data_IF_658708368463
#
_entry.id   IF_658708368463
#
_cell.length_a   1.000
_cell.length_b   1.000
_cell.length_c   1.000
_cell.angle_alpha   90.00
_cell.angle_beta   90.00
_cell.angle_gamma   90.00
#
_symmetry.space_group_name_H-M   'P 1'
#
loop_
_entity.id
_entity.type
_entity.pdbx_description
1 polymer ?
#
# COMPACT_ATOMS: atom_id res chain seq x y z
N UNK A 1 17.23 1.94 2.93
CA UNK A 1 15.78 1.77 2.43
C UNK A 1 15.45 0.74 3.76
N UNK A 2 15.61 -0.28 4.08
CA UNK A 2 14.93 -1.09 5.03
C UNK A 2 14.46 -0.28 6.42
N UNK A 3 15.40 0.08 6.45
CA UNK A 3 15.27 1.02 8.40
C UNK A 3 14.41 1.90 8.19
N UNK A 4 14.47 2.82 6.79
CA UNK A 4 13.22 4.20 6.35
C UNK A 4 11.90 3.34 6.11
N UNK A 5 11.88 2.69 5.68
CA UNK A 5 10.65 1.93 4.80
C UNK A 5 9.92 1.37 6.52
N UNK A 6 10.83 0.71 7.56
CA UNK A 6 10.63 0.38 8.69
C UNK A 6 10.02 1.68 9.71
N UNK A 7 10.26 2.82 9.47
CA UNK A 7 10.14 3.66 10.31
C UNK A 7 8.92 4.44 9.70
N UNK A 8 8.40 4.42 8.44
CA UNK A 8 7.59 5.15 7.52
C UNK A 8 6.41 4.19 7.96
N UNK A 9 6.41 2.50 8.04
CA UNK A 9 5.44 1.53 8.24
C UNK A 9 4.43 2.07 9.84
N UNK A 10 6.13 2.17 10.67
CA UNK A 10 5.48 2.06 12.24
C UNK A 10 5.06 3.60 12.70
N UNK A 11 5.53 4.72 11.81
CA UNK A 11 4.73 6.23 11.71
C UNK A 11 2.99 6.18 11.63
N UNK A 12 2.80 5.20 10.02
CA UNK A 12 1.49 4.87 9.64
C UNK A 12 0.59 4.33 10.80
N UNK A 13 1.55 3.14 11.29
CA UNK A 13 0.66 1.94 12.22
C UNK A 13 0.35 3.03 13.58
N UNK A 14 1.40 4.22 13.94
CA UNK A 14 1.38 4.79 15.69
C UNK A 14 -0.06 5.57 15.23
N UNK A 15 -0.18 6.38 13.91
CA UNK A 15 -1.10 7.24 13.18
C UNK A 15 -2.61 6.91 13.19
N UNK A 16 -2.43 5.28 12.27
CA UNK A 16 -3.80 4.91 12.20
C UNK A 16 -4.59 4.43 13.85
N UNK A 17 -3.24 4.31 14.72
CA UNK A 17 -4.06 3.90 16.32
C UNK A 17 -4.47 4.86 16.90
N UNK A 18 -4.01 6.44 16.88
CA UNK A 18 -4.36 7.72 16.81
C UNK A 18 -5.60 8.00 16.82
N UNK A 19 -6.16 7.85 15.53
CA UNK A 19 -7.68 8.07 14.60
C UNK A 19 -8.20 6.98 14.81
N UNK A 20 -7.93 5.71 15.86
CA UNK A 20 -9.05 4.54 16.04
C UNK A 20 -10.55 5.03 16.35
N UNK A 21 -10.88 5.73 16.27
CA UNK A 21 -12.18 6.21 16.33
C UNK A 21 -13.06 6.58 14.92
N UNK A 22 -11.86 7.04 13.84
CA UNK A 22 -12.05 6.94 12.49
C UNK A 22 -12.24 5.54 11.82
N UNK A 23 -13.19 4.63 11.68
CA UNK A 23 -12.82 3.65 11.32
C UNK A 23 -12.08 3.19 9.69
N UNK A 24 -12.51 4.44 8.75
CA UNK A 24 -12.38 4.79 7.56
C UNK A 24 -10.74 5.05 7.09
N UNK A 25 -10.49 6.09 8.04
CA UNK A 25 -8.80 6.77 8.20
C UNK A 25 -8.05 5.67 8.22
N UNK A 26 -8.41 5.20 9.92
CA UNK A 26 -7.92 3.79 10.11
C UNK A 26 -7.09 3.00 9.27
N UNK A 27 -8.34 2.44 8.40
CA UNK A 27 -8.18 1.26 7.42
C UNK A 27 -7.16 2.18 6.21
N UNK A 28 -7.25 3.28 5.54
CA UNK A 28 -6.91 4.02 4.98
C UNK A 28 -4.98 3.71 5.20
N UNK A 29 -5.06 4.53 6.44
CA UNK A 29 -3.58 4.46 6.72
C UNK A 29 -3.40 3.30 7.03
N UNK A 30 -3.23 2.21 7.37
CA UNK A 30 -3.22 0.64 7.27
C UNK A 30 -2.67 -0.05 6.17
N UNK A 31 -3.88 0.42 5.15
CA UNK A 31 -3.98 -0.26 3.70
C UNK A 31 -2.01 0.72 3.19
N UNK A 32 -2.26 1.82 3.16
CA UNK A 32 -1.05 2.36 2.57
C UNK A 32 0.65 2.12 3.22
N UNK A 33 0.43 1.30 4.46
CA UNK A 33 1.65 0.72 5.17
C UNK A 33 1.77 -0.31 4.45
N UNK A 34 0.71 -1.35 4.73
CA UNK A 34 0.80 -2.62 3.81
C UNK A 34 1.12 -2.53 2.16
N UNK A 35 0.65 -1.62 1.58
CA UNK A 35 1.04 -1.22 -0.31
C UNK A 35 2.77 -0.55 -0.27
N UNK A 36 3.31 0.07 1.02
CA UNK A 36 4.52 0.26 1.15
C UNK A 36 5.37 -1.33 1.40
N UNK A 37 5.00 -2.02 2.49
CA UNK A 37 5.78 -2.93 2.70
C UNK A 37 5.87 -4.00 1.35
N UNK A 38 4.78 -4.30 0.58
CA UNK A 38 4.58 -4.82 -0.55
C UNK A 38 5.85 -4.70 -1.52
N UNK A 39 5.57 -3.38 -1.90
CA UNK A 39 6.36 -2.72 -2.97
C UNK A 39 8.06 -2.85 -2.11
N UNK A 40 8.03 -2.23 -1.20
CA UNK A 40 9.62 -2.74 -1.07
C UNK A 40 10.16 -4.25 -0.88
N UNK A 41 9.26 -5.28 -0.13
CA UNK A 41 9.80 -6.32 -0.47
C UNK A 41 9.35 -7.04 -2.23
N UNK A 42 8.75 -6.20 -2.74
CA UNK A 42 9.59 -6.48 -3.97
C UNK A 42 10.57 -5.77 -4.76
N UNK A 43 10.99 -5.01 -4.41
CA UNK A 43 11.75 -4.51 -4.66
C UNK A 43 13.04 -5.05 -3.95
N UNK A 44 12.80 -5.57 -2.93
CA UNK A 44 14.21 -6.48 -2.17
C UNK A 44 14.20 -8.00 -2.85
N UNK A 45 13.14 -8.25 -3.53
CA UNK A 45 12.89 -9.26 -3.88
C UNK A 45 13.59 -9.06 -5.58
N UNK A 46 13.27 -7.97 -6.21
CA UNK A 46 13.73 -8.19 -7.59
C UNK A 46 15.40 -7.45 -6.98
N UNK A 47 15.93 -7.24 -6.62
CA UNK A 47 17.81 -7.73 -6.09
C UNK A 47 18.27 -8.60 -5.91
N UNK A 48 17.84 -9.73 -5.06
CA UNK A 48 18.13 -10.93 -4.86
C UNK A 48 18.03 -11.63 -6.15
N UNK A 49 16.88 -11.86 -6.52
CA UNK A 49 16.74 -12.43 -8.20
C UNK A 49 17.57 -11.79 -9.11
N UNK A 50 18.34 -10.90 -9.38
CA UNK A 50 19.25 -10.38 -9.79
C UNK A 50 20.76 -10.87 -10.19
N UNK A 51 20.95 -11.49 -8.35
CA UNK A 51 21.71 -12.07 -8.37
C UNK A 51 22.48 -13.22 -8.22
N UNK A 52 21.26 -13.76 -8.52
CA UNK A 52 20.86 -15.45 -8.62
C UNK A 52 21.42 -16.42 -9.85
N UNK A 53 21.85 -15.78 -10.53
CA UNK A 53 22.72 -16.37 -11.76
C UNK A 53 23.68 -17.22 -11.41
N UNK A 54 24.48 -16.96 -9.94
CA UNK A 54 25.60 -18.12 -9.40
C UNK A 54 24.98 -18.89 -8.11
N UNK A 55 23.64 -19.16 -8.39
CA UNK A 55 23.12 -19.71 -7.14
C UNK A 55 23.03 -18.48 -5.89
N UNK A 56 22.13 -19.40 -4.57
CA UNK A 56 21.88 -19.00 -3.91
C UNK A 56 22.77 -19.09 -2.48
N UNK A 57 23.58 -18.07 -2.07
CA UNK A 57 24.63 -18.29 -0.89
C UNK A 57 24.20 -17.80 0.27
N UNK A 58 25.08 -17.78 1.08
CA UNK A 58 24.33 -17.64 2.75
C UNK A 58 24.22 -15.89 3.04
N UNK A 59 25.02 -15.18 1.92
CA UNK A 59 24.95 -13.39 1.92
C UNK A 59 23.50 -12.94 1.31
N UNK A 60 23.20 -13.83 1.18
CA UNK A 60 21.34 -13.14 0.53
C UNK A 60 20.37 -13.72 1.87
N UNK A 61 21.23 -14.42 2.67
CA UNK A 61 19.71 -14.51 3.37
C UNK A 61 19.15 -13.53 4.41
N UNK A 62 19.77 -12.33 5.03
CA UNK A 62 19.95 -11.17 5.28
C UNK A 62 18.24 -10.26 4.55
N UNK A 63 18.83 -10.56 3.17
CA UNK A 63 18.04 -9.67 2.08
C UNK A 63 16.66 -10.45 2.64
N UNK A 64 16.50 -12.04 2.02
CA UNK A 64 15.72 -12.61 2.26
C UNK A 64 14.94 -12.47 3.24
N UNK A 65 15.39 -12.80 4.68
CA UNK A 65 14.49 -11.98 6.06
C UNK A 65 14.08 -10.87 5.77
N UNK A 66 14.65 -9.94 5.35
CA UNK A 66 13.84 -8.36 5.31
C UNK A 66 12.62 -8.43 4.05
N UNK A 67 12.64 -9.20 2.89
CA UNK A 67 11.71 -9.60 2.16
C UNK A 67 10.87 -10.20 3.00
N UNK A 68 10.81 -11.50 3.79
CA UNK A 68 10.14 -12.07 4.41
C UNK A 68 9.64 -11.38 5.22
N UNK A 69 10.17 -10.90 6.15
CA UNK A 69 9.29 -9.71 7.52
C UNK A 69 8.67 -8.71 6.59
N UNK A 70 8.80 -7.90 5.37
CA UNK A 70 8.03 -7.04 4.59
C UNK A 70 6.55 -7.36 4.07
N UNK A 71 7.01 -8.58 3.86
CA UNK A 71 5.75 -9.56 3.20
C UNK A 71 4.87 -9.86 3.96
N UNK A 72 5.26 -10.84 5.30
CA UNK A 72 4.52 -11.13 6.52
C UNK A 72 3.49 -9.61 7.05
N UNK A 73 4.20 -8.68 7.24
CA UNK A 73 3.91 -7.34 7.55
C UNK A 73 2.81 -6.73 6.87
N UNK A 74 2.92 -6.86 5.53
CA UNK A 74 1.97 -6.50 4.97
C UNK A 74 0.64 -7.38 4.80
N UNK A 75 1.05 -8.49 4.78
CA UNK A 75 -0.12 -9.31 5.26
C UNK A 75 -1.19 -8.92 5.86
N UNK A 76 -0.63 -8.87 7.20
CA UNK A 76 -1.03 -8.58 8.17
C UNK A 76 -2.07 -7.45 8.09
N UNK A 77 -1.15 -6.38 7.72
CA UNK A 77 -1.50 -4.81 7.51
C UNK A 77 -2.99 -4.65 7.03
N UNK A 78 -2.71 -5.30 5.91
CA UNK A 78 -3.70 -5.30 5.04
C UNK A 78 -4.93 -6.11 5.57
N UNK A 79 -5.11 -7.30 6.45
CA UNK A 79 -5.96 -8.06 7.33
C UNK A 79 -6.36 -7.27 8.33
N UNK A 80 -5.90 -6.54 8.97
CA UNK A 80 -5.94 -5.28 9.79
C UNK A 80 -6.86 -3.78 9.27
N UNK A 81 -6.41 -3.82 7.77
CA UNK A 81 -7.02 -2.58 6.87
C UNK A 81 -8.42 -2.96 6.90
N UNK A 82 -8.97 -4.00 6.94
CA UNK A 82 -10.28 -4.75 6.09
C UNK A 82 -11.07 -4.74 7.39
N UNK A 83 -10.58 -4.42 8.62
CA UNK A 83 -11.74 -4.68 10.41
C UNK A 83 -12.12 -3.34 10.38
N UNK A 84 -13.53 -3.55 10.30
CA UNK A 84 -14.17 -2.32 10.34
C UNK A 84 -14.73 -1.25 9.37
N UNK A 85 -14.19 -2.01 8.12
CA UNK A 85 -13.83 -0.43 6.85
C UNK A 85 -14.78 -1.05 5.75
N UNK A 86 -14.70 -2.69 5.58
CA UNK A 86 -15.04 -3.48 4.69
C UNK A 86 -13.79 -3.43 3.39
N UNK A 87 -13.79 -4.53 2.40
CA UNK A 87 -12.80 -4.79 1.83
C UNK A 87 -12.02 -4.02 0.86
N UNK A 88 -12.99 -2.95 -0.22
CA UNK A 88 -13.40 -2.98 -1.78
C UNK A 88 -11.64 -1.53 -1.68
N UNK A 89 -12.07 -0.21 -0.77
CA UNK A 89 -11.17 0.91 -0.23
C UNK A 89 -10.00 0.88 -0.08
N UNK A 90 -9.66 -0.18 1.05
CA UNK A 90 -8.74 -0.86 1.64
C UNK A 90 -7.30 -1.58 0.45
N UNK A 91 -8.55 -2.46 -0.26
CA UNK A 91 -8.05 -3.24 -0.93
C UNK A 91 -7.46 -2.64 -2.56
N UNK A 92 -8.26 -1.74 -2.65
CA UNK A 92 -7.64 -0.80 -3.93
C UNK A 92 -6.58 0.27 -3.69
N UNK A 93 -6.68 0.58 -2.67
CA UNK A 93 -5.19 1.34 -2.07
C UNK A 93 -4.15 0.52 -2.09
N UNK A 94 -3.96 -0.74 -0.98
CA UNK A 94 -2.66 -1.58 -1.36
C UNK A 94 -2.33 -1.88 -3.13
N UNK A 95 -3.15 -1.99 -3.34
CA UNK A 95 -2.88 -2.43 -4.80
C UNK A 95 -2.47 -1.28 -5.54
N UNK A 96 -2.62 0.19 -5.65
CA UNK A 96 -2.16 0.83 -6.43
C UNK A 96 -1.08 1.31 -5.80
N UNK A 97 -0.62 1.72 -4.19
CA UNK A 97 0.94 1.88 -3.69
C UNK A 97 1.89 1.15 -3.98
N UNK A 98 1.37 -0.16 -3.80
CA UNK A 98 2.52 -1.11 -3.93
C UNK A 98 2.87 -0.97 -5.36
N UNK A 99 2.63 -0.96 -6.49
CA UNK A 99 3.53 -0.63 -8.03
C UNK A 99 3.93 1.06 -8.00
N UNK A 100 3.33 1.77 -7.39
CA UNK A 100 3.77 3.43 -7.01
C UNK A 100 5.26 3.33 -6.49
N UNK A 101 5.27 2.65 -5.02
CA UNK A 101 6.49 2.48 -4.68
C UNK A 101 7.18 1.69 -5.06
N UNK A 102 7.08 0.96 -5.97
CA UNK A 102 8.46 -0.51 -6.48
C UNK A 102 8.58 0.90 -7.60
N UNK A 103 7.90 1.49 -8.51
CA UNK A 103 7.76 2.22 -9.75
C UNK A 103 8.95 3.26 -9.20
N UNK A 104 8.32 4.08 -8.05
CA UNK A 104 9.42 5.30 -7.70
C UNK A 104 11.08 4.82 -6.98
N UNK A 105 10.66 3.75 -6.54
CA UNK A 105 12.56 3.28 -6.03
C UNK A 105 12.74 2.00 -6.95
N UNK A 106 12.32 2.29 -8.09
CA UNK A 106 13.05 1.84 -9.22
C UNK A 106 13.56 2.52 -9.92
N UNK A 107 13.02 3.46 -10.46
CA UNK A 107 13.38 4.92 -11.01
C UNK A 107 14.57 5.40 -10.07
N UNK A 108 14.50 5.85 -8.50
CA UNK A 108 15.28 6.45 -8.02
C UNK A 108 16.48 6.10 -7.48
N UNK A 109 16.19 4.31 -6.98
CA UNK A 109 17.61 3.42 -6.71
C UNK A 109 18.03 2.64 -7.60
N UNK A 110 17.59 2.48 -8.74
CA UNK A 110 18.23 1.48 -9.91
C UNK A 110 18.31 2.32 -11.49
N UNK A 111 17.55 3.63 -11.51
CA UNK A 111 17.87 4.16 -12.58
C UNK A 111 17.02 3.58 -14.04
N UNK A 112 15.73 3.34 -13.39
CA UNK A 112 14.95 2.47 -14.28
C UNK A 112 13.95 3.43 -14.89
N UNK A 113 13.63 2.89 -16.51
CA UNK A 113 12.91 3.87 -17.32
C UNK A 113 11.92 3.06 -18.03
N UNK A 114 10.73 3.94 -17.88
CA UNK A 114 9.48 3.59 -18.77
C UNK A 114 9.84 3.17 -19.56
N UNK A 115 9.73 1.78 -20.24
CA UNK A 115 10.03 1.07 -21.69
C UNK A 115 9.00 2.10 -22.83
N UNK A 116 9.71 2.13 -23.96
CA UNK A 116 9.04 2.94 -24.98
C UNK A 116 9.30 4.41 -24.57
N UNK A 117 10.06 5.21 -23.70
CA UNK A 117 10.29 6.25 -23.23
C UNK A 117 9.10 7.27 -22.97
N UNK A 118 9.41 8.52 -23.71
CA UNK A 118 8.04 9.52 -23.51
C UNK A 118 7.16 8.99 -23.36
N UNK A 119 6.51 7.95 -24.34
CA UNK A 119 5.33 7.15 -24.69
C UNK A 119 4.99 6.17 -23.69
N UNK A 120 5.84 5.73 -23.41
CA UNK A 120 5.80 4.81 -22.26
C UNK A 120 5.08 5.52 -21.14
N UNK A 121 5.84 6.12 -20.55
CA UNK A 121 6.24 7.79 -19.56
C UNK A 121 4.57 8.29 -19.58
N UNK A 122 3.96 8.23 -20.77
CA UNK A 122 3.02 9.49 -20.24
C UNK A 122 1.67 8.22 -20.41
N UNK A 123 1.81 6.58 -20.97
CA UNK A 123 0.79 5.77 -20.82
C UNK A 123 0.78 5.30 -19.14
N UNK A 124 2.20 5.33 -18.67
CA UNK A 124 2.08 4.82 -17.14
C UNK A 124 1.16 6.25 -16.36
N UNK A 125 2.13 7.73 -16.43
CA UNK A 125 1.15 8.32 -15.81
C UNK A 125 -0.52 8.82 -15.90
N UNK A 126 -0.91 8.57 -17.43
CA UNK A 126 -2.49 7.92 -17.52
C UNK A 126 -3.25 6.98 -16.65
N UNK A 127 -2.90 5.97 -16.74
CA UNK A 127 -3.13 4.83 -16.05
C UNK A 127 -2.79 5.32 -14.34
N UNK A 128 -2.19 5.36 -14.03
CA UNK A 128 -1.93 6.39 -12.75
C UNK A 128 -2.95 7.33 -11.93
N UNK A 129 -3.47 7.65 -13.05
CA UNK A 129 -4.22 9.24 -13.19
C UNK A 129 -5.37 8.10 -12.58
N UNK A 130 -5.76 7.33 -13.59
CA UNK A 130 -6.90 6.75 -13.65
C UNK A 130 -7.25 5.62 -12.13
N UNK A 131 -6.13 5.46 -11.73
CA UNK A 131 -6.55 4.47 -10.90
C UNK A 131 -6.88 5.36 -9.36
N UNK A 132 -5.77 6.42 -9.43
CA UNK A 132 -6.07 7.30 -8.54
C UNK A 132 -7.66 7.82 -8.34
N UNK A 133 -7.77 8.18 -9.51
CA UNK A 133 -9.60 8.60 -9.69
C UNK A 133 -10.64 7.46 -9.41
N UNK A 134 -10.00 5.96 -9.54
CA UNK A 134 -10.88 5.31 -9.03
C UNK A 134 -10.83 5.08 -7.20
N UNK A 135 -9.88 4.98 -7.18
CA UNK A 135 -9.36 5.22 -5.46
C UNK A 135 -10.08 6.10 -4.89
N UNK A 136 -9.76 7.25 -5.41
CA UNK A 136 -10.66 8.80 -4.77
C UNK A 136 -12.32 8.39 -5.21
N UNK A 137 -13.26 7.75 -5.92
CA UNK A 137 -14.60 7.45 -6.08
C UNK A 137 -14.68 6.15 -5.41
N UNK A 138 -13.74 5.45 -5.02
CA UNK A 138 -13.97 4.13 -4.17
C UNK A 138 -13.86 4.57 -2.38
N UNK A 139 -13.21 5.20 -2.59
CA UNK A 139 -13.43 6.14 -0.54
C UNK A 139 -14.35 6.83 -0.60
N UNK A 140 -14.73 8.19 -1.21
CA UNK A 140 -15.67 8.90 -1.83
C UNK A 140 -16.93 8.29 -1.09
N UNK A 141 -17.02 7.39 -1.92
CA UNK A 141 -18.93 6.61 -2.06
C UNK A 141 -18.56 5.87 -0.51
N UNK A 142 -17.69 5.26 -0.19
CA UNK A 142 -18.14 4.70 1.27
C UNK A 142 -17.86 5.39 2.39
N UNK A 143 -17.25 7.07 2.48
CA UNK A 143 -17.93 7.85 3.68
C UNK A 143 -19.46 8.34 3.12
N UNK A 144 -19.64 8.42 2.28
CA UNK A 144 -20.95 8.49 2.01
C UNK A 144 -22.17 7.91 2.20
N UNK A 145 -21.71 6.60 2.07
CA UNK A 145 -22.76 5.40 2.88
C UNK A 145 -22.66 5.56 4.35
N UNK A 146 -21.35 5.63 4.91
CA UNK A 146 -21.22 5.78 6.33
C UNK A 146 -21.73 6.85 7.00
N UNK A 147 -22.07 7.89 6.34
CA UNK A 147 -22.28 8.89 6.99
C UNK A 147 -23.74 8.94 6.72
N UNK A 148 -24.67 8.21 5.72
CA UNK A 148 -26.25 8.12 5.48
C UNK A 148 -27.10 7.29 6.53
N UNK A 149 -25.74 5.99 7.17
CA UNK A 149 -26.09 5.21 8.01
C UNK A 149 -25.94 5.66 9.39
N UNK A 150 -25.42 6.27 9.47
CA UNK A 150 -25.59 7.44 10.95
C UNK A 150 -26.73 8.56 10.96
N UNK A 151 -27.11 8.80 9.80
CA UNK A 151 -28.14 9.58 10.07
C UNK A 151 -29.48 8.79 10.44
N UNK A 152 -29.34 7.97 9.31
CA UNK A 152 -30.98 6.64 9.69
C UNK A 152 -30.57 6.47 11.00
N UNK A 153 -29.48 6.04 11.96
CA UNK A 153 -29.55 5.22 13.28
C UNK A 153 -30.23 6.89 14.08
N UNK A 154 -29.62 7.98 14.03
CA UNK A 154 -30.31 9.18 14.87
C UNK A 154 -32.00 9.32 14.55
N UNK A 155 -32.21 9.71 13.30
CA UNK A 155 -33.70 9.54 13.23
C UNK A 155 -34.54 8.06 14.02
N UNK A 156 -33.84 7.12 14.28
CA UNK A 156 -34.91 6.06 14.44
C UNK A 156 -34.66 6.28 15.53
N UNK A 157 -33.33 6.61 17.04
CA UNK A 157 -34.03 6.75 18.66
C UNK A 157 -34.58 7.89 18.59
N UNK A 158 -35.00 8.83 17.42
CA UNK A 158 -35.50 9.94 17.67
C UNK A 158 -37.31 9.61 18.19
N UNK A 159 -37.62 8.66 17.17
CA UNK A 159 -38.94 7.90 17.10
C UNK A 159 -39.61 6.97 18.42
#
# INVERSE_FOLDING_TARGET
AAVVTGAVIVTLMIAARAVHRHPAVRSILLAVASGIAFGMSSVFTKTVAVDWSGGVSAADLPSMAVIGVLATAGMVLSQASYRGAGLAAPLATLTVVNPVVAAVVGITMFGETFRYGTTGTALALSCGVVAAGGLILLTTERIARESASAGEGEAREAE
#
